data_IF_377337774870
#
_entry.id   IF_377337774870
#
_cell.length_a   1.000
_cell.length_b   1.000
_cell.length_c   1.000
_cell.angle_alpha   90.00
_cell.angle_beta   90.00
_cell.angle_gamma   90.00
#
_symmetry.space_group_name_H-M   'P 1'
#
loop_
_entity.id
_entity.type
_entity.pdbx_description
1 polymer ?
#
# COMPACT_ATOMS: atom_id res chain seq x y z
N UNK A 1 -13.53 3.00 6.46
CA UNK A 1 -12.27 3.14 5.48
C UNK A 1 -11.09 3.36 5.54
N UNK A 2 -10.59 3.77 6.67
CA UNK A 2 -9.38 4.20 7.27
C UNK A 2 -8.23 2.71 7.53
N UNK A 3 -9.36 1.80 7.80
CA UNK A 3 -8.79 0.42 7.78
C UNK A 3 -8.34 -0.10 6.71
N UNK A 4 -9.36 0.01 5.99
CA UNK A 4 -8.83 -0.38 4.44
C UNK A 4 -7.30 0.17 3.49
N UNK A 5 -7.49 1.87 4.06
CA UNK A 5 -6.13 2.54 3.74
C UNK A 5 -4.97 2.44 4.24
N UNK A 6 -5.27 2.01 5.88
CA UNK A 6 -4.06 1.17 6.72
C UNK A 6 -3.65 -0.03 6.10
N UNK A 7 -4.26 -0.99 5.58
CA UNK A 7 -4.09 -1.99 4.81
C UNK A 7 -3.06 -1.63 3.95
N UNK A 8 -3.34 -0.40 2.77
CA UNK A 8 -2.70 -0.35 1.67
C UNK A 8 -1.72 -0.11 1.89
N UNK A 9 -1.64 1.06 2.86
CA UNK A 9 -0.07 1.78 2.99
C UNK A 9 0.83 1.12 3.80
N UNK A 10 0.58 0.23 4.79
CA UNK A 10 1.27 -0.58 5.70
C UNK A 10 1.97 -2.19 4.70
N UNK A 11 1.38 -2.29 3.32
CA UNK A 11 1.86 -2.85 2.67
C UNK A 11 2.33 -2.65 1.44
N UNK A 12 2.23 -1.33 0.71
CA UNK A 12 3.15 -0.85 -0.45
C UNK A 12 4.22 -0.74 -0.08
N UNK A 13 4.88 -1.05 -1.26
CA UNK A 13 6.36 -1.30 -1.68
C UNK A 13 7.35 0.07 -1.19
N UNK A 14 6.88 1.04 -1.64
CA UNK A 14 7.40 2.44 -1.52
C UNK A 14 7.31 2.85 0.04
N UNK A 15 6.80 2.27 0.72
CA UNK A 15 5.95 3.24 2.37
C UNK A 15 6.74 2.13 2.84
N UNK A 16 7.69 3.49 4.14
CA UNK A 16 9.03 2.77 4.78
C UNK A 16 8.18 3.54 6.34
N UNK A 17 7.14 3.76 6.60
CA UNK A 17 6.20 4.13 8.17
C UNK A 17 5.10 4.82 7.81
N UNK A 18 4.39 4.52 8.82
CA UNK A 18 2.78 4.68 8.93
C UNK A 18 2.56 4.93 9.94
N UNK A 19 1.81 5.97 10.43
CA UNK A 19 1.40 6.56 11.69
C UNK A 19 -0.25 7.00 11.81
N UNK A 20 -0.60 6.62 12.64
CA UNK A 20 -1.50 7.33 12.68
C UNK A 20 -1.67 8.48 14.19
N UNK A 21 -2.87 9.74 13.60
CA UNK A 21 -3.35 10.62 13.92
C UNK A 21 -1.74 11.44 14.87
N UNK A 22 -0.97 11.63 13.87
CA UNK A 22 0.10 12.46 13.88
C UNK A 22 -0.45 13.89 14.57
N UNK A 23 0.74 15.03 14.70
CA UNK A 23 0.48 15.75 15.99
C UNK A 23 -0.51 16.99 15.07
N UNK A 24 -1.05 17.85 15.66
CA UNK A 24 -1.85 18.54 15.29
C UNK A 24 -1.51 19.85 14.34
N UNK A 25 -1.48 19.80 13.42
CA UNK A 25 -1.62 21.41 12.73
C UNK A 25 -2.66 22.27 12.36
N UNK A 26 -1.85 23.44 12.92
CA UNK A 26 -2.43 24.86 13.06
C UNK A 26 -2.72 25.16 11.91
N UNK A 27 -3.44 26.17 11.35
CA UNK A 27 -3.86 26.88 9.68
C UNK A 27 -4.80 27.96 10.48
N UNK A 28 -5.09 28.97 9.57
CA UNK A 28 -5.79 30.09 9.33
C UNK A 28 -6.51 29.99 8.29
N UNK A 29 -8.29 29.71 8.63
CA UNK A 29 -9.18 29.56 7.69
C UNK A 29 -9.07 31.10 6.64
N UNK A 30 -10.00 30.99 5.62
CA UNK A 30 -10.00 31.84 4.76
C UNK A 30 -10.54 33.36 5.08
N UNK A 31 -11.09 33.49 6.05
CA UNK A 31 -11.91 33.95 7.10
C UNK A 31 -10.85 34.73 7.57
N UNK A 32 -9.56 34.03 7.66
CA UNK A 32 -9.16 34.65 8.83
C UNK A 32 -9.05 33.87 10.60
N UNK A 33 -9.95 33.15 10.64
CA UNK A 33 -10.50 32.49 11.85
C UNK A 33 -8.74 31.23 12.12
N UNK A 34 -8.47 31.55 13.52
CA UNK A 34 -7.42 30.18 13.51
C UNK A 34 -8.14 29.10 13.53
N UNK A 35 -7.84 27.76 13.35
CA UNK A 35 -8.30 26.56 12.93
C UNK A 35 -6.76 25.55 13.02
N UNK A 36 -7.72 24.40 13.91
CA UNK A 36 -6.62 23.35 14.36
C UNK A 36 -7.20 21.90 13.29
N UNK A 37 -6.34 21.14 12.76
CA UNK A 37 -6.45 20.02 12.17
C UNK A 37 -5.70 18.83 12.85
N UNK A 38 -6.49 17.49 12.91
CA UNK A 38 -4.90 16.27 12.65
C UNK A 38 -5.47 15.31 11.97
N UNK A 39 -4.75 14.80 10.66
CA UNK A 39 -4.93 14.04 9.70
C UNK A 39 -5.30 12.68 10.31
N UNK A 40 -5.74 11.64 9.85
CA UNK A 40 -6.09 10.31 9.54
C UNK A 40 -4.22 9.67 10.14
N UNK A 41 -3.51 9.99 9.10
CA UNK A 41 -2.29 8.98 8.59
C UNK A 41 -0.81 10.16 8.62
N UNK A 42 0.06 9.76 9.14
CA UNK A 42 1.34 10.14 8.36
C UNK A 42 1.66 8.70 7.80
N UNK A 43 2.14 8.97 6.48
CA UNK A 43 3.02 8.11 5.30
C UNK A 43 3.90 8.43 5.40
N UNK A 44 4.85 7.68 5.48
CA UNK A 44 6.81 8.31 5.25
C UNK A 44 6.80 6.99 4.22
N UNK A 45 7.30 7.22 2.74
CA UNK A 45 8.29 6.83 1.93
C UNK A 45 9.62 6.63 1.98
N UNK A 46 10.07 5.89 1.18
CA UNK A 46 11.36 5.15 1.50
C UNK A 46 12.55 6.49 1.16
N UNK A 47 12.37 7.17 0.14
CA UNK A 47 12.67 8.69 -0.42
C UNK A 47 12.52 9.10 0.83
N UNK A 48 12.13 9.69 1.84
CA UNK A 48 11.77 10.06 3.02
C UNK A 48 11.10 11.01 3.15
N UNK A 49 10.25 11.58 1.93
CA UNK A 49 8.98 12.37 1.44
C UNK A 49 8.11 11.79 2.84
N UNK A 50 7.49 12.61 3.22
CA UNK A 50 6.24 12.87 4.41
C UNK A 50 5.00 13.36 3.78
N UNK A 51 3.96 12.25 3.61
CA UNK A 51 2.13 12.60 3.38
C UNK A 51 1.36 12.46 4.58
N UNK A 52 0.62 13.70 4.48
CA UNK A 52 -0.47 14.08 5.43
C UNK A 52 -1.51 13.19 4.98
N UNK A 53 -2.26 12.44 5.09
CA UNK A 53 -3.29 11.50 4.46
C UNK A 53 -4.77 12.42 5.46
N UNK A 54 -5.59 12.54 4.91
CA UNK A 54 -6.83 12.65 5.66
C UNK A 54 -7.50 11.70 4.77
N UNK A 55 -8.92 11.45 5.39
CA UNK A 55 -9.75 10.06 4.87
C UNK A 55 -11.01 10.64 5.07
N UNK A 56 -11.87 10.61 3.79
CA UNK A 56 -13.13 11.24 4.07
C UNK A 56 -14.06 10.17 3.03
N UNK A 57 -15.44 9.61 3.14
CA UNK A 57 -16.34 9.68 2.19
C UNK A 57 -16.17 10.82 1.26
N UNK A 58 -16.06 9.90 -0.18
CA UNK A 58 -16.24 10.54 -1.55
C UNK A 58 -17.51 11.91 -1.69
N UNK A 59 -18.83 11.79 -0.82
CA UNK A 59 -20.19 12.58 -0.12
C UNK A 59 -19.50 13.78 0.24
N UNK A 60 -18.01 13.83 1.16
CA UNK A 60 -17.71 14.98 1.34
C UNK A 60 -16.76 15.54 0.95
N UNK A 61 -16.32 14.94 -0.40
CA UNK A 61 -14.78 15.38 -0.98
C UNK A 61 -14.74 16.68 -1.29
N UNK A 62 -16.03 17.45 -1.58
CA UNK A 62 -15.83 18.86 -2.48
C UNK A 62 -15.79 19.94 -1.30
N UNK A 63 -16.53 19.56 -0.14
CA UNK A 63 -16.33 20.52 1.06
C UNK A 63 -14.66 20.08 2.25
N UNK A 64 -13.70 18.73 1.82
CA UNK A 64 -12.67 19.19 2.47
C UNK A 64 -11.66 18.97 1.66
N UNK A 65 -11.98 18.92 0.39
CA UNK A 65 -10.35 19.38 -0.57
C UNK A 65 -10.22 20.61 -0.31
N UNK A 66 -11.19 21.98 -0.71
CA UNK A 66 -10.35 23.22 -0.44
C UNK A 66 -9.37 23.71 1.32
N UNK A 67 -10.05 22.36 2.10
CA UNK A 67 -9.50 22.85 3.69
C UNK A 67 -8.26 21.95 3.94
N UNK A 68 -8.26 21.22 2.75
CA UNK A 68 -7.16 20.45 2.90
C UNK A 68 -6.08 21.09 1.83
N UNK A 69 -5.97 21.41 1.15
CA UNK A 69 -5.46 22.25 0.02
C UNK A 69 -4.89 23.49 1.29
N UNK A 70 -5.37 24.60 1.53
CA UNK A 70 -5.18 25.62 2.84
C UNK A 70 -4.50 24.91 3.76
N UNK A 71 -4.42 23.58 3.90
CA UNK A 71 -3.46 23.54 5.46
C UNK A 71 -2.16 23.31 4.55
N UNK A 72 -2.39 22.40 3.64
CA UNK A 72 -0.84 22.29 2.67
C UNK A 72 -0.08 23.16 2.53
N UNK A 73 -0.57 24.77 2.53
CA UNK A 73 -0.11 25.31 2.04
C UNK A 73 0.34 26.49 2.80
N UNK A 74 0.04 26.03 4.37
CA UNK A 74 0.49 26.29 5.30
C UNK A 74 0.92 25.39 6.54
N UNK A 75 1.42 24.40 6.38
CA UNK A 75 2.14 23.38 7.11
C UNK A 75 3.35 23.69 6.53
N UNK A 76 4.08 23.45 8.20
CA UNK A 76 5.46 23.45 7.83
C UNK A 76 5.63 21.94 7.26
N UNK A 77 6.96 22.29 6.31
CA UNK A 77 8.11 20.93 5.74
C UNK A 77 8.43 20.05 6.42
N UNK A 78 8.88 20.46 7.63
CA UNK A 78 9.13 19.60 8.78
C UNK A 78 8.29 19.01 9.37
N UNK A 79 6.83 19.20 8.98
CA UNK A 79 5.47 18.45 9.26
C UNK A 79 5.53 17.23 8.15
N UNK A 80 4.74 18.38 6.84
CA UNK A 80 5.04 17.29 5.88
C UNK A 80 5.43 17.57 4.69
N UNK A 81 5.86 16.95 3.32
CA UNK A 81 5.81 17.47 1.98
C UNK A 81 4.62 17.60 1.44
N UNK A 82 3.53 16.76 1.79
CA UNK A 82 2.31 16.92 0.93
C UNK A 82 1.34 16.55 1.96
N UNK A 83 -0.19 16.77 1.46
CA UNK A 83 -1.21 16.38 2.40
C UNK A 83 -2.15 16.52 1.39
N UNK A 84 -2.60 15.20 1.17
CA UNK A 84 -4.39 14.56 0.33
C UNK A 84 -5.13 14.24 1.12
N UNK A 85 -6.26 14.40 0.29
CA UNK A 85 -7.59 13.94 1.09
C UNK A 85 -7.47 12.38 0.12
N UNK A 86 -8.16 11.65 0.73
CA UNK A 86 -7.87 10.19 -0.18
C UNK A 86 -9.62 10.02 0.25
N UNK A 87 -10.81 9.38 -0.56
CA UNK A 87 -11.68 8.69 -0.65
C UNK A 87 -11.80 7.30 -0.81
N UNK A 88 -13.50 6.83 -0.54
CA UNK A 88 -12.95 4.85 -1.27
C UNK A 88 -13.34 5.20 -2.54
N UNK A 89 -12.85 5.90 -3.21
CA UNK A 89 -13.04 6.30 -4.97
C UNK A 89 -11.51 6.31 -5.27
N UNK A 90 -10.76 6.51 -4.30
CA UNK A 90 -8.85 6.14 -4.44
C UNK A 90 -8.89 5.17 -3.80
N UNK A 91 -9.44 4.29 -3.73
CA UNK A 91 -9.28 2.79 -2.97
C UNK A 91 -9.56 1.69 -3.74
N UNK A 92 -9.37 1.29 -4.90
CA UNK A 92 -9.51 0.01 -5.61
C UNK A 92 -9.20 -0.96 -4.73
N UNK A 93 -10.93 -1.27 -5.16
CA UNK A 93 -11.23 -2.57 -4.28
C UNK A 93 -10.44 -4.15 -4.34
N UNK A 94 -9.26 -4.16 -5.73
CA UNK A 94 -8.80 -5.31 -5.60
C UNK A 94 -7.32 -4.92 -5.23
N UNK A 95 -6.94 -3.89 -5.05
CA UNK A 95 -5.63 -2.96 -4.01
C UNK A 95 -6.13 -3.51 -2.73
N UNK A 96 -6.86 -3.04 -2.22
CA UNK A 96 -7.74 -3.49 -0.95
C UNK A 96 -7.26 -5.26 -0.26
N UNK A 97 -8.15 -5.80 -1.63
CA UNK A 97 -7.98 -6.93 -1.34
C UNK A 97 -6.59 -7.85 -1.31
N UNK A 98 -5.72 -7.35 -1.96
CA UNK A 98 -4.42 -8.31 -1.79
C UNK A 98 -3.74 -7.17 -0.93
N UNK A 99 -3.73 -5.98 -0.41
CA UNK A 99 -3.66 -5.58 0.86
C UNK A 99 -3.60 -5.98 2.09
N UNK A 100 -4.65 -6.92 2.35
CA UNK A 100 -5.27 -7.41 3.21
C UNK A 100 -4.36 -8.56 3.30
N UNK A 101 -4.59 -9.20 1.82
CA UNK A 101 -4.15 -10.57 2.26
C UNK A 101 -2.43 -10.80 2.22
N UNK A 102 -2.10 -9.85 1.67
CA UNK A 102 -0.18 -9.47 2.25
C UNK A 102 0.02 -8.90 3.59
N UNK A 103 -1.11 -8.39 3.81
CA UNK A 103 -0.75 -8.23 5.57
C UNK A 103 -0.86 -9.46 6.15
N UNK A 104 -2.11 -10.19 6.21
CA UNK A 104 -2.39 -11.83 7.06
C UNK A 104 -1.11 -12.78 6.63
N UNK A 105 -0.26 -12.62 5.24
CA UNK A 105 0.89 -13.62 5.24
C UNK A 105 2.10 -13.34 5.88
N UNK A 106 2.14 -12.09 6.07
CA UNK A 106 3.79 -11.34 6.94
C UNK A 106 3.54 -11.67 8.26
N UNK A 107 2.29 -11.63 9.08
CA UNK A 107 1.80 -11.90 10.91
C UNK A 107 2.90 -13.19 10.52
N UNK A 108 2.55 -14.45 9.67
CA UNK A 108 3.57 -15.81 10.14
C UNK A 108 4.83 -15.00 9.57
N UNK A 109 6.20 -15.78 10.39
CA UNK A 109 7.93 -15.93 9.84
C UNK A 109 7.70 -16.32 8.76
N UNK A 110 8.28 -16.35 7.84
CA UNK A 110 8.64 -17.05 6.29
C UNK A 110 9.88 -18.19 6.86
N UNK A 111 9.44 -19.19 6.31
CA UNK A 111 9.98 -21.07 6.78
C UNK A 111 11.00 -21.18 5.62
N UNK A 112 11.01 -23.01 5.43
CA UNK A 112 11.66 -23.58 4.50
C UNK A 112 11.07 -23.17 2.98
N UNK A 113 9.01 -23.11 2.82
CA UNK A 113 8.70 -23.34 1.97
C UNK A 113 9.24 -22.00 1.04
N UNK A 114 9.43 -20.73 1.66
CA UNK A 114 9.58 -19.61 1.59
C UNK A 114 10.48 -19.65 0.14
N UNK A 115 11.76 -19.95 0.78
CA UNK A 115 13.16 -20.73 0.02
C UNK A 115 12.87 -21.38 -1.33
N UNK A 116 12.01 -22.84 -1.12
CA UNK A 116 11.72 -23.30 -2.08
C UNK A 116 10.87 -22.83 -3.42
N UNK A 117 9.96 -21.74 -2.66
CA UNK A 117 9.01 -21.61 -3.80
C UNK A 117 9.60 -19.95 -4.65
N UNK A 118 10.45 -19.14 -3.63
CA UNK A 118 11.80 -18.48 -4.12
C UNK A 118 12.96 -19.22 -5.59
N UNK A 119 13.53 -20.14 -5.08
CA UNK A 119 13.73 -20.66 -6.41
C UNK A 119 13.45 -21.16 -7.22
N UNK A 120 11.83 -21.75 -7.34
CA UNK A 120 11.12 -22.16 -8.51
C UNK A 120 10.76 -20.75 -9.11
N UNK A 121 10.74 -19.43 -8.63
CA UNK A 121 10.34 -18.39 -8.40
C UNK A 121 11.30 -17.67 -10.12
N UNK A 122 12.58 -17.84 -9.18
CA UNK A 122 13.77 -17.08 -9.89
C UNK A 122 14.09 -17.72 -11.24
N UNK A 123 13.35 -19.67 -11.48
CA UNK A 123 13.61 -20.35 -12.74
C UNK A 123 12.66 -19.92 -14.23
N UNK A 124 11.58 -18.82 -13.28
CA UNK A 124 10.81 -18.58 -14.27
C UNK A 124 10.95 -17.81 -15.33
N UNK A 125 11.01 -18.34 -16.69
CA UNK A 125 10.80 -17.86 -17.74
C UNK A 125 9.73 -17.15 -18.79
N UNK A 126 9.11 -16.22 -18.02
CA UNK A 126 7.84 -15.73 -18.26
C UNK A 126 7.09 -15.44 -17.63
N UNK A 127 5.43 -15.51 -17.80
CA UNK A 127 4.79 -15.72 -16.62
C UNK A 127 4.40 -17.05 -16.45
N UNK A 128 3.44 -16.94 -15.31
CA UNK A 128 2.82 -18.56 -14.99
C UNK A 128 1.64 -17.91 -13.82
N UNK A 129 0.36 -18.89 -14.07
CA UNK A 129 -0.49 -18.78 -12.96
C UNK A 129 -0.03 -19.17 -11.72
N UNK A 130 -0.49 -18.74 -10.51
CA UNK A 130 0.37 -18.67 -9.05
C UNK A 130 -0.58 -19.86 -8.43
N UNK A 131 -1.34 -20.51 -9.36
CA UNK A 131 -1.86 -22.30 -9.20
C UNK A 131 -0.93 -23.31 -9.91
N UNK A 132 -0.75 -23.16 -10.92
CA UNK A 132 0.20 -23.86 -11.49
C UNK A 132 1.37 -24.01 -10.78
N UNK A 133 1.89 -22.88 -10.24
CA UNK A 133 3.39 -22.65 -9.49
C UNK A 133 3.72 -23.17 -8.36
N UNK A 134 2.10 -23.09 -7.75
CA UNK A 134 1.96 -23.75 -6.15
C UNK A 134 2.43 -25.35 -6.14
N UNK A 135 1.17 -26.18 -7.29
CA UNK A 135 1.33 -26.87 -8.01
C UNK A 135 2.47 -27.61 -7.92
N UNK A 136 3.44 -27.15 -8.72
CA UNK A 136 4.91 -27.99 -9.10
C UNK A 136 5.80 -27.57 -7.77
N UNK A 137 5.59 -26.55 -7.24
CA UNK A 137 6.09 -26.71 -5.39
C UNK A 137 5.90 -27.51 -4.75
N UNK A 138 4.76 -28.41 -4.71
CA UNK A 138 4.10 -29.22 -3.96
C UNK A 138 3.68 -28.91 -2.65
N UNK A 139 3.67 -27.69 -2.92
CA UNK A 139 3.27 -27.02 -1.26
C UNK A 139 1.55 -26.57 -1.17
N UNK A 140 1.23 -26.69 -1.44
CA UNK A 140 -0.85 -26.70 -1.44
C UNK A 140 -0.97 -24.84 -0.92
N UNK A 141 -1.35 -24.61 -0.20
CA UNK A 141 -2.10 -23.60 0.34
C UNK A 141 -0.34 -22.87 1.23
N UNK A 142 0.61 -23.48 1.84
CA UNK A 142 1.68 -23.04 2.04
C UNK A 142 2.33 -22.77 0.76
N UNK A 143 2.86 -22.97 -0.24
CA UNK A 143 3.18 -22.52 -1.75
C UNK A 143 2.45 -21.31 -2.18
N UNK A 144 1.16 -21.12 -1.92
CA UNK A 144 0.66 -19.69 -2.13
C UNK A 144 0.87 -18.84 -1.31
N UNK A 145 1.02 -18.88 0.01
CA UNK A 145 1.51 -18.03 1.23
C UNK A 145 2.66 -17.61 0.53
N UNK A 146 3.50 -18.31 0.33
CA UNK A 146 5.09 -18.32 0.07
C UNK A 146 5.12 -16.90 -1.50
N UNK A 147 4.18 -17.49 -2.58
CA UNK A 147 4.00 -16.10 -3.71
C UNK A 147 3.78 -15.06 -2.90
N UNK A 148 2.88 -15.07 -2.38
CA UNK A 148 1.98 -14.38 -2.24
C UNK A 148 3.49 -13.18 -1.35
N UNK A 149 4.35 -13.44 -0.47
CA UNK A 149 5.88 -12.66 0.38
C UNK A 149 6.18 -12.65 -0.79
N UNK A 150 6.80 -13.41 -1.95
CA UNK A 150 7.19 -12.98 -3.34
C UNK A 150 6.68 -11.41 -3.73
N UNK A 151 5.60 -11.76 -3.89
CA UNK A 151 5.04 -10.44 -4.67
C UNK A 151 5.10 -9.11 -3.61
N UNK A 152 4.44 -9.20 -2.29
CA UNK A 152 5.40 -8.48 -1.25
C UNK A 152 6.69 -8.06 -1.57
N UNK A 153 7.52 -8.51 -2.04
CA UNK A 153 8.91 -8.61 -1.34
C UNK A 153 9.19 -8.02 -2.93
N UNK A 154 8.30 -8.06 -3.95
CA UNK A 154 9.08 -7.80 -5.43
C UNK A 154 9.88 -8.50 -6.09
N UNK A 155 9.59 -9.65 -5.51
CA UNK A 155 10.28 -10.66 -6.25
C UNK A 155 9.23 -11.01 -7.42
N UNK A 156 8.16 -11.03 -7.27
CA UNK A 156 7.33 -11.30 -8.41
C UNK A 156 6.50 -10.43 -8.85
N UNK A 157 5.78 -10.10 -9.63
CA UNK A 157 4.83 -8.95 -9.95
C UNK A 157 3.72 -9.61 -10.68
N UNK A 158 2.27 -9.10 -10.37
CA UNK A 158 1.11 -9.62 -11.29
C UNK A 158 0.78 -8.82 -12.21
N UNK A 159 -0.01 -9.55 -13.00
CA UNK A 159 -0.32 -8.73 -14.70
C UNK A 159 -1.88 -8.18 -14.02
N UNK A 160 -2.01 -7.95 -12.78
CA UNK A 160 -3.16 -7.45 -12.34
C UNK A 160 -4.30 -7.81 -11.39
N UNK A 161 -5.39 -6.95 -11.58
CA UNK A 161 -6.56 -8.02 -10.70
C UNK A 161 -6.46 -7.84 -9.20
N UNK A 162 -7.36 -9.33 -8.76
CA UNK A 162 -6.90 -9.79 -7.41
C UNK A 162 -5.65 -11.07 -7.29
N UNK A 163 -5.17 -10.91 -6.34
CA UNK A 163 -4.30 -11.94 -6.10
C UNK A 163 -5.09 -13.62 -5.88
N UNK A 164 -4.70 -14.60 -6.54
CA UNK A 164 -5.78 -15.66 -6.11
C UNK A 164 -4.83 -16.78 -7.17
N UNK A 165 -5.09 -17.62 -7.13
CA UNK A 165 -4.98 -19.06 -7.78
C UNK A 165 -4.67 -19.11 -9.41
N UNK A 166 -5.75 -18.03 -9.84
CA UNK A 166 -5.89 -18.13 -11.89
C UNK A 166 -5.01 -16.96 -11.92
N UNK A 167 -4.28 -15.57 -10.68
CA UNK A 167 -3.64 -14.89 -11.37
C UNK A 167 -2.27 -14.73 -11.95
N UNK A 168 -1.95 -14.55 -13.01
CA UNK A 168 -0.48 -14.54 -13.60
C UNK A 168 0.18 -13.70 -13.27
N UNK A 169 1.82 -14.41 -12.56
CA UNK A 169 2.57 -13.75 -11.93
C UNK A 169 4.15 -14.04 -12.98
N UNK A 170 4.86 -12.70 -12.91
CA UNK A 170 6.25 -12.94 -13.69
C UNK A 170 7.31 -12.15 -12.75
N UNK A 171 8.32 -12.57 -12.99
CA UNK A 171 9.88 -12.12 -12.42
C UNK A 171 9.79 -10.59 -13.09
N UNK A 172 9.69 -9.30 -12.58
CA UNK A 172 9.94 -7.87 -12.95
C UNK A 172 11.10 -7.79 -13.57
N UNK A 173 11.42 -7.11 -14.48
CA UNK A 173 12.83 -7.22 -15.38
C UNK A 173 13.50 -6.10 -14.43
N UNK A 174 14.62 -6.38 -14.53
CA UNK A 174 15.40 -5.21 -13.94
C UNK A 174 15.36 -3.77 -14.59
N UNK A 175 14.84 -2.80 -13.86
CA UNK A 175 14.69 -1.71 -15.02
C UNK A 175 13.42 -0.92 -14.89
N UNK A 176 12.49 -2.15 -14.38
CA UNK A 176 10.89 -1.56 -14.29
C UNK A 176 10.33 -0.76 -13.11
N UNK A 177 11.47 -0.44 -12.16
CA UNK A 177 11.38 0.53 -11.08
C UNK A 177 11.13 2.07 -11.50
N UNK A 178 9.65 2.27 -11.41
CA UNK A 178 9.44 3.64 -11.86
C UNK A 178 8.65 4.33 -11.10
#
# INVERSE_FOLDING_TARGET
LEEKAAYVFTTHRDVADVREQPAVVHFTDCDGTPGKHTFDFMVVLKDGRKIAVQIKPAKFAAKWRPIIRLIAQQMSRQFADAAVLLTEQDLNPDLVHNSILIHAVKRDPPGTHDEHMRRLAQSLKGSVRIGDLVEHGGLAGRGFRAVVRLIADGELDIAGGRIGYDTWVFRPTAGALR
#
